data_IF_649475030910
#
_entry.id   IF_649475030910
#
_cell.length_a   1.000
_cell.length_b   1.000
_cell.length_c   1.000
_cell.angle_alpha   90.00
_cell.angle_beta   90.00
_cell.angle_gamma   90.00
#
_symmetry.space_group_name_H-M   'P 1'
#
loop_
_entity.id
_entity.type
_entity.pdbx_description
1 polymer ?
#
# COMPACT_ATOMS: atom_id res chain seq x y z
N UNK A 1 9.48 32.07 26.16
CA UNK A 1 9.33 30.13 26.20
C UNK A 1 7.79 30.02 25.69
N UNK A 2 7.63 29.58 24.26
CA UNK A 2 8.10 29.37 23.16
C UNK A 2 7.69 28.12 22.90
N UNK A 3 6.29 28.10 22.05
CA UNK A 3 6.34 27.15 21.18
C UNK A 3 5.49 27.58 19.56
N UNK A 4 5.99 26.64 18.68
CA UNK A 4 5.80 27.02 17.07
C UNK A 4 4.74 26.69 16.51
N UNK A 5 4.21 27.42 15.99
CA UNK A 5 2.64 26.95 15.33
C UNK A 5 3.13 26.46 14.10
N UNK A 6 2.01 25.34 14.24
CA UNK A 6 1.57 24.50 13.16
C UNK A 6 0.30 24.85 12.81
N UNK A 7 0.33 25.87 10.79
CA UNK A 7 -0.87 26.29 10.61
C UNK A 7 -1.08 24.87 9.47
N UNK A 8 -2.19 24.67 9.88
CA UNK A 8 -3.51 24.57 8.73
C UNK A 8 -4.48 24.16 9.11
N UNK A 9 -5.61 25.11 8.77
CA UNK A 9 -7.12 25.03 8.95
C UNK A 9 -7.53 24.77 7.86
N UNK A 10 -8.82 24.07 7.51
CA UNK A 10 -9.79 24.14 7.08
C UNK A 10 -10.32 22.56 6.36
N UNK A 11 -11.71 22.73 6.47
CA UNK A 11 -12.85 23.37 6.62
C UNK A 11 -14.15 22.02 6.92
N UNK A 12 -15.01 22.02 7.74
CA UNK A 12 -15.98 21.55 7.99
C UNK A 12 -17.57 22.42 7.85
N UNK A 13 -18.14 22.42 6.90
CA UNK A 13 -19.31 23.15 6.88
C UNK A 13 -20.55 21.76 7.03
N UNK A 14 -21.23 21.81 7.44
CA UNK A 14 -22.24 20.68 8.03
C UNK A 14 -24.05 20.87 7.23
N UNK A 15 -23.77 21.56 5.88
CA UNK A 15 -25.13 21.61 4.89
C UNK A 15 -25.25 21.68 3.33
N UNK A 16 -25.66 20.82 3.05
CA UNK A 16 -26.09 20.53 1.20
C UNK A 16 -25.04 19.64 0.90
N UNK A 17 -25.81 18.35 0.70
CA UNK A 17 -25.25 17.09 0.65
C UNK A 17 -24.94 16.76 -1.27
N UNK A 18 -24.68 17.74 -1.71
CA UNK A 18 -23.83 18.05 -3.27
C UNK A 18 -23.35 19.36 -4.16
N UNK A 19 -22.37 18.71 -4.13
CA UNK A 19 -21.39 19.89 -4.71
C UNK A 19 -20.32 20.39 -3.53
N UNK A 20 -19.03 19.72 -3.65
CA UNK A 20 -17.75 20.15 -3.48
C UNK A 20 -17.16 20.97 -4.73
N UNK A 21 -17.90 22.04 -5.02
CA UNK A 21 -17.74 22.92 -6.05
C UNK A 21 -15.87 23.40 -6.02
N UNK A 22 -14.89 23.41 -6.59
CA UNK A 22 -13.79 23.81 -6.57
C UNK A 22 -14.07 24.95 -7.61
N UNK A 23 -14.99 25.99 -8.00
CA UNK A 23 -15.64 26.71 -9.12
C UNK A 23 -15.08 27.98 -8.30
N UNK A 24 -15.72 28.17 -7.12
CA UNK A 24 -15.92 29.21 -6.75
C UNK A 24 -16.13 29.47 -5.25
N UNK A 25 -14.47 29.75 -4.73
CA UNK A 25 -14.51 29.76 -3.26
C UNK A 25 -14.09 31.16 -2.62
N UNK A 26 -15.83 31.65 -2.41
CA UNK A 26 -15.30 33.45 -1.51
C UNK A 26 -15.27 33.25 -0.07
N UNK A 27 -14.59 34.12 0.42
CA UNK A 27 -14.32 33.67 1.95
C UNK A 27 -14.25 35.12 2.46
N UNK A 28 -15.00 35.67 2.74
CA UNK A 28 -14.80 37.45 3.21
C UNK A 28 -13.75 38.09 2.41
N UNK A 29 -13.68 39.20 2.60
CA UNK A 29 -12.98 40.34 1.99
C UNK A 29 -11.60 39.83 1.01
N UNK A 30 -11.31 38.37 1.60
CA UNK A 30 -9.53 38.24 1.02
C UNK A 30 -9.67 36.79 -0.36
N UNK A 31 -9.29 36.86 -1.22
CA UNK A 31 -9.07 35.54 -2.18
C UNK A 31 -7.70 35.00 -1.35
N UNK A 32 -8.31 33.55 -1.27
CA UNK A 32 -7.13 32.59 -1.25
C UNK A 32 -6.77 32.01 -2.74
N UNK A 33 -5.79 32.63 -3.42
CA UNK A 33 -5.33 31.80 -5.24
C UNK A 33 -5.36 30.40 -5.00
N UNK A 34 -5.79 29.27 -4.84
CA UNK A 34 -5.95 28.12 -5.00
C UNK A 34 -4.97 27.82 -6.89
N UNK A 35 -3.84 27.46 -6.49
CA UNK A 35 -2.75 26.80 -7.02
C UNK A 35 -3.38 27.09 -8.51
N UNK A 36 -3.09 27.73 -9.59
CA UNK A 36 -3.46 27.17 -11.27
C UNK A 36 -3.15 25.83 -11.61
N UNK A 37 -4.49 25.61 -12.67
CA UNK A 37 -4.86 24.27 -12.49
C UNK A 37 -3.91 23.82 -13.56
N UNK A 38 -2.53 22.57 -13.10
CA UNK A 38 -2.04 21.96 -14.05
C UNK A 38 -2.69 20.99 -14.90
N UNK A 39 -3.52 20.47 -14.55
CA UNK A 39 -4.15 19.53 -15.53
C UNK A 39 -5.97 19.32 -15.28
N UNK A 40 -6.83 19.20 -16.17
CA UNK A 40 -7.96 18.76 -15.69
C UNK A 40 -8.65 18.41 -16.76
N UNK A 41 -9.64 18.25 -16.63
CA UNK A 41 -11.09 16.90 -17.19
C UNK A 41 -12.17 17.28 -16.67
N UNK A 42 -12.97 16.40 -17.68
CA UNK A 42 -14.75 16.61 -16.49
C UNK A 42 -15.29 15.57 -15.38
N UNK A 43 -14.14 14.88 -15.27
CA UNK A 43 -13.97 14.09 -13.63
C UNK A 43 -13.05 14.55 -12.75
N UNK A 44 -12.14 14.66 -12.98
CA UNK A 44 -10.61 15.07 -12.26
C UNK A 44 -9.35 16.63 -12.29
N UNK A 45 -9.35 17.12 -11.43
CA UNK A 45 -8.23 18.17 -11.43
C UNK A 45 -7.15 17.44 -11.06
N UNK A 46 -6.15 18.59 -11.29
CA UNK A 46 -4.62 18.25 -10.85
C UNK A 46 -4.02 19.99 -10.40
N UNK A 47 -3.48 19.92 -9.35
CA UNK A 47 -2.98 21.31 -8.87
C UNK A 47 -1.60 20.86 -8.12
N UNK A 48 -0.90 21.85 -7.77
CA UNK A 48 0.03 21.63 -7.17
C UNK A 48 -0.14 22.06 -5.59
N UNK A 49 0.86 21.10 -4.84
CA UNK A 49 0.88 20.99 -3.52
C UNK A 49 0.81 22.65 -3.08
N UNK A 50 0.30 23.14 -1.78
CA UNK A 50 0.66 24.31 -1.15
C UNK A 50 1.73 24.27 -0.55
N UNK A 51 1.98 22.73 0.30
CA UNK A 51 3.08 22.74 1.05
C UNK A 51 3.86 21.37 0.13
N UNK A 52 4.76 22.00 -0.54
CA UNK A 52 5.34 20.74 -1.41
C UNK A 52 6.08 19.58 -0.51
N UNK A 53 6.49 18.46 -0.75
CA UNK A 53 7.10 18.07 -0.37
C UNK A 53 8.27 17.30 -0.75
N UNK A 54 8.63 17.32 -2.26
CA UNK A 54 9.48 17.65 -2.97
C UNK A 54 9.38 18.46 -4.16
N UNK A 55 10.52 18.87 -4.99
CA UNK A 55 10.73 19.25 -6.17
C UNK A 55 9.38 19.72 -7.14
N UNK A 56 8.84 18.57 -6.49
CA UNK A 56 7.39 18.51 -7.77
C UNK A 56 6.39 17.46 -6.54
N UNK A 57 5.38 18.05 -6.32
CA UNK A 57 4.28 17.99 -5.70
C UNK A 57 2.96 18.38 -6.21
N UNK A 58 2.22 17.46 -6.36
CA UNK A 58 1.00 17.75 -7.16
C UNK A 58 -0.36 16.65 -6.53
N UNK A 59 -1.25 17.37 -6.73
CA UNK A 59 -2.64 16.66 -5.96
C UNK A 59 -3.22 16.34 -6.92
N UNK A 60 -3.92 15.06 -7.06
CA UNK A 60 -4.71 14.45 -8.32
C UNK A 60 -6.35 14.47 -7.36
N UNK A 61 -7.38 14.73 -7.61
CA UNK A 61 -8.71 14.95 -6.99
C UNK A 61 -9.81 14.19 -8.32
N UNK A 62 -10.69 13.91 -7.40
CA UNK A 62 -12.12 13.93 -8.12
C UNK A 62 -12.67 14.68 -8.02
N UNK A 63 -13.67 15.33 -9.21
CA UNK A 63 -14.53 16.41 -8.96
C UNK A 63 -16.06 15.50 -7.59
N UNK A 64 -16.29 14.07 -7.99
CA UNK A 64 -17.24 13.77 -7.14
C UNK A 64 -16.57 13.48 -6.11
N UNK A 65 -17.33 14.01 -4.53
CA UNK A 65 -16.70 13.48 -3.41
C UNK A 65 -16.78 12.27 -3.22
N UNK A 66 -15.56 11.86 -2.71
CA UNK A 66 -14.88 10.29 -2.13
C UNK A 66 -14.22 10.85 -0.79
N UNK A 67 -14.59 10.10 0.70
CA UNK A 67 -13.91 10.49 1.79
C UNK A 67 -12.41 10.63 1.80
N UNK A 68 -11.93 9.31 1.66
CA UNK A 68 -10.27 9.11 1.38
C UNK A 68 -10.04 7.81 0.66
N UNK A 69 -9.10 7.08 0.87
CA UNK A 69 -8.10 6.05 0.42
C UNK A 69 -8.98 4.82 0.75
N UNK A 70 -9.81 4.49 2.31
CA UNK A 70 -10.81 3.63 2.88
C UNK A 70 -12.10 3.62 2.43
N UNK A 71 -11.98 4.58 1.66
CA UNK A 71 -13.98 4.27 0.16
C UNK A 71 -13.57 4.02 -0.49
N UNK A 72 -12.49 3.90 -1.00
CA UNK A 72 -12.38 2.96 -2.20
C UNK A 72 -12.15 1.27 -2.62
N UNK A 73 -12.93 0.69 -3.54
CA UNK A 73 -13.33 -0.77 -3.79
C UNK A 73 -12.92 -0.59 -5.13
N UNK A 74 -12.90 -2.14 -5.54
CA UNK A 74 -12.62 -2.30 -6.80
C UNK A 74 -13.38 -1.99 -8.35
N UNK A 75 -14.25 -1.09 -7.61
CA UNK A 75 -15.19 -0.25 -8.67
C UNK A 75 -14.63 1.05 -8.93
N UNK A 76 -13.92 1.09 -8.16
CA UNK A 76 -12.72 3.09 -8.02
C UNK A 76 -11.47 2.45 -8.77
N UNK A 77 -11.20 1.07 -9.81
CA UNK A 77 -10.14 1.09 -9.79
C UNK A 77 -9.57 1.88 -11.30
N UNK A 78 -10.32 1.98 -12.54
CA UNK A 78 -10.35 3.04 -13.24
C UNK A 78 -9.97 4.66 -12.92
N UNK A 79 -11.13 4.84 -12.02
CA UNK A 79 -11.12 5.99 -11.53
C UNK A 79 -9.14 6.29 -10.76
N UNK A 80 -8.60 5.62 -10.05
CA UNK A 80 -7.60 5.72 -9.16
C UNK A 80 -6.40 5.71 -10.70
N UNK A 81 -7.11 4.46 -11.25
CA UNK A 81 -5.77 4.45 -12.83
C UNK A 81 -5.72 5.99 -13.41
N UNK A 82 -6.84 6.19 -13.89
CA UNK A 82 -7.02 7.71 -14.34
C UNK A 82 -6.37 8.95 -13.70
N UNK A 83 -6.55 8.94 -12.46
CA UNK A 83 -5.91 9.50 -10.90
C UNK A 83 -4.06 9.93 -11.50
N UNK A 84 -3.55 8.61 -11.34
CA UNK A 84 -2.41 8.21 -11.49
C UNK A 84 -2.03 8.78 -12.82
N UNK A 85 -2.62 8.76 -13.87
CA UNK A 85 -2.77 9.14 -15.45
C UNK A 85 -2.17 10.44 -15.46
N UNK A 86 -2.99 11.41 -15.16
CA UNK A 86 -2.95 12.73 -14.75
C UNK A 86 -2.28 13.08 -14.00
N UNK A 87 -1.61 12.58 -12.92
CA UNK A 87 -0.46 13.09 -12.15
C UNK A 87 0.56 13.05 -12.85
N UNK A 88 0.62 11.93 -13.94
CA UNK A 88 1.99 11.68 -14.72
C UNK A 88 2.34 12.79 -15.38
N UNK A 89 0.80 12.88 -15.89
CA UNK A 89 0.86 13.57 -17.27
C UNK A 89 1.40 15.27 -17.18
N UNK A 90 0.36 15.97 -15.95
CA UNK A 90 1.51 17.01 -15.47
C UNK A 90 2.65 16.51 -15.07
N UNK A 91 3.16 15.98 -14.43
CA UNK A 91 5.23 15.48 -13.94
C UNK A 91 5.61 15.79 -15.72
N UNK A 92 5.18 15.29 -16.43
CA UNK A 92 5.90 15.15 -18.05
C UNK A 92 5.25 16.49 -18.73
N UNK A 93 4.65 17.36 -18.41
CA UNK A 93 4.55 18.78 -19.01
C UNK A 93 5.22 19.38 -18.05
N UNK A 94 5.99 19.44 -16.87
CA UNK A 94 6.71 20.06 -16.31
C UNK A 94 8.71 19.46 -16.61
N UNK A 95 8.61 18.52 -17.81
CA UNK A 95 9.90 18.06 -18.48
C UNK A 95 10.11 16.91 -17.53
N UNK A 96 9.64 16.52 -16.43
CA UNK A 96 10.03 15.42 -15.89
C UNK A 96 9.71 13.82 -16.81
N UNK A 97 10.71 12.92 -16.85
CA UNK A 97 10.91 12.15 -17.98
C UNK A 97 10.91 10.95 -17.03
N UNK A 98 11.70 11.15 -15.63
CA UNK A 98 11.98 9.86 -15.26
C UNK A 98 10.83 9.36 -14.15
N UNK A 99 10.34 8.27 -15.06
CA UNK A 99 8.95 7.73 -14.17
C UNK A 99 9.10 7.04 -13.11
N UNK A 100 10.69 6.37 -12.92
CA UNK A 100 10.86 5.50 -11.95
C UNK A 100 11.21 5.72 -10.90
N UNK A 101 11.63 7.29 -10.51
CA UNK A 101 11.81 7.85 -9.41
C UNK A 101 10.72 9.09 -9.11
N UNK A 102 9.48 8.15 -9.33
CA UNK A 102 8.16 8.85 -8.60
C UNK A 102 7.51 8.57 -7.68
N UNK A 103 6.81 8.89 -6.90
CA UNK A 103 5.80 8.71 -5.58
C UNK A 103 4.46 8.68 -5.76
N UNK A 104 3.37 7.84 -6.08
CA UNK A 104 2.02 8.00 -6.13
C UNK A 104 1.56 7.30 -4.75
N UNK A 105 0.85 8.07 -3.93
CA UNK A 105 0.01 7.56 -3.52
C UNK A 105 -0.99 8.40 -2.56
N UNK A 106 -1.61 8.09 -1.78
CA UNK A 106 -2.88 8.09 -0.66
C UNK A 106 -2.38 8.51 0.76
N UNK A 107 -2.51 9.30 1.32
CA UNK A 107 -2.14 9.28 3.13
C UNK A 107 -3.46 8.46 3.41
N UNK A 108 -3.46 7.53 4.28
CA UNK A 108 -4.26 7.12 5.19
C UNK A 108 -4.99 7.74 6.48
N UNK A 109 -6.33 7.67 6.91
CA UNK A 109 -6.51 7.90 8.10
C UNK A 109 -5.67 7.25 9.42
N UNK A 110 -5.63 7.96 10.55
CA UNK A 110 -6.01 9.06 10.43
C UNK A 110 -5.12 10.44 10.03
N UNK A 111 -4.66 10.40 9.41
CA UNK A 111 -2.86 10.98 8.64
C UNK A 111 -3.62 11.78 7.48
N UNK A 112 -4.74 12.21 7.58
CA UNK A 112 -4.83 12.88 6.03
C UNK A 112 -5.25 14.38 6.79
N UNK A 113 -4.91 14.82 5.73
CA UNK A 113 -5.10 16.55 5.96
C UNK A 113 -6.80 17.51 6.18
N UNK A 114 -7.13 16.36 4.68
CA UNK A 114 -8.85 16.93 4.18
C UNK A 114 -9.07 15.76 4.19
N UNK A 115 -10.31 15.88 4.35
CA UNK A 115 -11.65 15.06 4.01
C UNK A 115 -12.05 14.54 2.90
N UNK A 116 -11.27 14.20 1.57
CA UNK A 116 -11.60 14.25 0.36
C UNK A 116 -10.25 13.47 -0.29
N UNK A 117 -10.85 12.55 -1.33
CA UNK A 117 -9.66 11.73 -1.64
C UNK A 117 -8.65 12.55 -2.62
N UNK A 118 -7.68 12.77 -2.05
CA UNK A 118 -6.72 13.49 -3.00
C UNK A 118 -4.81 12.40 -3.40
N UNK A 119 -4.81 12.02 -4.37
CA UNK A 119 -3.73 11.12 -4.77
C UNK A 119 -2.46 12.62 -4.72
N UNK A 120 -1.14 12.20 -3.84
CA UNK A 120 -0.14 12.55 -3.93
C UNK A 120 0.78 12.26 -5.28
N UNK A 121 1.14 13.17 -5.91
CA UNK A 121 2.12 12.55 -6.70
C UNK A 121 3.36 13.85 -6.76
N UNK A 122 4.65 12.99 -6.48
CA UNK A 122 5.94 13.56 -5.93
C UNK A 122 6.93 13.20 -6.65
N UNK A 123 7.93 13.51 -7.24
CA UNK A 123 8.52 13.92 -8.10
C UNK A 123 9.88 15.17 -7.64
N UNK A 124 11.28 14.22 -8.26
CA UNK A 124 11.84 13.11 -8.00
C UNK A 124 11.75 12.60 -6.21
N UNK A 125 11.35 11.32 -5.87
CA UNK A 125 11.11 10.60 -5.03
C UNK A 125 12.36 10.44 -4.07
N UNK A 126 13.53 10.17 -4.58
CA UNK A 126 14.56 10.44 -4.21
C UNK A 126 15.19 11.75 -3.13
N UNK A 127 13.96 12.91 -4.02
CA UNK A 127 14.18 14.26 -3.17
C UNK A 127 13.02 14.87 -2.68
N UNK A 128 11.92 13.89 -1.77
CA UNK A 128 11.20 14.21 -0.58
C UNK A 128 12.32 14.89 0.31
N UNK A 129 11.94 15.76 1.15
CA UNK A 129 12.56 16.65 2.01
C UNK A 129 12.66 15.47 3.70
N UNK A 130 13.92 15.67 4.50
CA UNK A 130 13.90 14.41 4.83
C UNK A 130 12.82 14.40 6.28
N UNK A 131 12.36 16.22 6.51
CA UNK A 131 11.23 16.19 7.66
C UNK A 131 10.08 15.61 7.28
N UNK A 132 9.72 15.30 5.70
CA UNK A 132 8.40 15.23 5.59
C UNK A 132 8.53 13.88 4.92
N UNK A 133 9.70 12.79 4.61
CA UNK A 133 10.06 11.95 4.37
C UNK A 133 9.26 10.51 5.10
N UNK A 134 9.01 10.88 6.35
CA UNK A 134 8.20 9.37 7.32
C UNK A 134 6.96 10.00 6.70
N UNK A 135 5.89 10.43 6.11
CA UNK A 135 4.56 10.64 5.74
C UNK A 135 4.49 9.95 4.39
N UNK A 136 5.67 10.33 3.40
CA UNK A 136 5.56 9.25 2.21
C UNK A 136 6.12 7.90 1.54
N UNK A 137 5.71 7.04 3.16
CA UNK A 137 7.22 5.74 3.31
C UNK A 137 5.64 5.13 2.64
N UNK A 138 6.23 4.39 0.99
CA UNK A 138 5.11 3.73 0.52
C UNK A 138 5.04 2.02 1.27
N UNK A 139 3.28 2.17 1.55
CA UNK A 139 2.79 1.16 1.84
C UNK A 139 3.19 1.05 3.48
N UNK A 140 3.28 2.38 3.86
CA UNK A 140 2.95 2.13 5.48
C UNK A 140 1.54 2.72 5.96
N UNK A 141 1.53 2.51 6.76
CA UNK A 141 0.09 2.66 7.52
C UNK A 141 -0.46 4.47 8.03
N UNK A 142 0.76 5.04 7.16
CA UNK A 142 0.44 6.73 6.64
C UNK A 142 0.03 6.36 5.23
N UNK A 143 0.87 5.58 4.09
CA UNK A 143 0.73 5.95 3.16
C UNK A 143 0.25 5.14 2.02
N UNK A 144 -0.78 5.06 1.08
CA UNK A 144 -0.87 3.64 0.53
C UNK A 144 -0.63 4.27 -0.94
N UNK A 145 0.51 2.97 -1.57
CA UNK A 145 1.13 3.82 -2.76
C UNK A 145 -0.07 2.99 -3.46
N UNK A 146 -0.01 3.66 -5.11
CA UNK A 146 -0.67 3.53 -6.30
C UNK A 146 -0.41 2.12 -7.03
N UNK A 147 0.72 1.80 -6.87
CA UNK A 147 1.43 0.51 -6.96
C UNK A 147 1.78 -0.34 -6.34
N UNK A 148 1.24 -1.51 -6.07
CA UNK A 148 2.12 -2.58 -5.62
C UNK A 148 3.28 -2.95 -5.14
N UNK A 149 3.97 -2.30 -4.14
CA UNK A 149 5.39 -2.79 -3.82
C UNK A 149 5.66 -4.66 -4.54
N UNK A 150 5.04 -5.76 -3.90
CA UNK A 150 5.32 -6.68 -4.53
C UNK A 150 4.81 -7.28 -5.76
N UNK A 151 3.49 -6.38 -6.56
CA UNK A 151 3.83 -6.62 -8.35
C UNK A 151 4.96 -5.57 -8.84
N UNK A 152 5.89 -4.86 -8.21
CA UNK A 152 6.70 -4.40 -8.48
C UNK A 152 8.13 -5.52 -8.74
N UNK A 153 7.96 -6.15 -8.06
CA UNK A 153 8.44 -7.01 -7.40
C UNK A 153 8.78 -7.94 -8.41
N UNK A 154 7.52 -8.69 -8.77
CA UNK A 154 7.20 -9.80 -9.50
C UNK A 154 6.76 -9.27 -11.44
N UNK A 155 6.44 -7.92 -11.51
CA UNK A 155 6.84 -7.74 -12.83
C UNK A 155 8.24 -7.29 -13.49
N UNK A 156 9.07 -6.24 -12.40
CA UNK A 156 10.04 -5.72 -13.31
C UNK A 156 11.45 -6.72 -12.47
N UNK A 157 12.42 -6.25 -12.70
CA UNK A 157 13.84 -6.73 -12.64
C UNK A 157 14.25 -5.71 -11.20
N UNK A 158 13.42 -5.35 -10.12
CA UNK A 158 14.01 -5.05 -9.78
C UNK A 158 15.21 -5.89 -8.89
N UNK A 159 16.44 -5.13 -8.94
CA UNK A 159 17.43 -5.64 -8.82
C UNK A 159 18.30 -5.99 -7.48
N UNK A 160 17.48 -5.21 -6.43
CA UNK A 160 17.63 -5.24 -5.66
C UNK A 160 16.92 -6.26 -4.32
N UNK A 161 15.96 -6.88 -4.70
CA UNK A 161 15.74 -7.60 -3.69
C UNK A 161 15.90 -9.21 -4.31
N UNK A 162 16.32 -10.03 -3.94
CA UNK A 162 16.66 -11.42 -3.74
C UNK A 162 15.71 -12.32 -3.69
N UNK A 163 15.69 -12.94 -5.01
CA UNK A 163 14.79 -13.65 -5.77
C UNK A 163 15.06 -15.38 -5.09
N UNK A 164 14.60 -16.32 -4.35
CA UNK A 164 14.74 -17.13 -3.80
C UNK A 164 14.18 -18.36 -4.91
N UNK A 165 13.01 -18.32 -5.26
CA UNK A 165 12.50 -18.97 -6.36
C UNK A 165 11.00 -18.39 -7.09
N UNK A 166 11.25 -19.13 -8.16
CA UNK A 166 10.29 -18.49 -8.83
C UNK A 166 9.53 -19.31 -9.77
N UNK A 167 8.33 -19.70 -10.33
CA UNK A 167 7.44 -20.13 -11.27
C UNK A 167 6.58 -19.28 -12.20
N UNK A 168 5.76 -20.11 -12.76
CA UNK A 168 5.08 -18.89 -13.49
C UNK A 168 3.41 -18.16 -12.70
N UNK A 169 3.37 -18.60 -11.70
CA UNK A 169 2.36 -18.42 -10.63
C UNK A 169 3.19 -17.39 -9.15
N UNK A 170 3.92 -18.17 -8.96
CA UNK A 170 4.33 -17.57 -7.40
C UNK A 170 6.10 -17.10 -7.52
N UNK A 171 6.11 -16.00 -7.15
CA UNK A 171 7.74 -15.69 -6.70
C UNK A 171 8.20 -15.84 -5.10
N UNK A 172 9.03 -16.33 -4.94
CA UNK A 172 9.87 -16.87 -3.06
C UNK A 172 11.00 -15.57 -3.01
N UNK A 173 10.53 -15.13 -1.74
CA UNK A 173 11.99 -13.92 -1.90
C UNK A 173 12.17 -13.80 -0.07
N UNK A 174 13.41 -13.31 0.00
CA UNK A 174 13.70 -13.20 1.38
C UNK A 174 13.14 -12.05 2.18
N UNK A 175 12.68 -11.83 3.36
CA UNK A 175 11.68 -11.02 3.59
C UNK A 175 13.15 -9.88 4.44
N UNK A 176 12.71 -8.92 4.22
CA UNK A 176 14.11 -7.78 4.33
C UNK A 176 14.24 -7.50 6.00
N UNK A 177 13.21 -7.85 7.02
CA UNK A 177 13.15 -7.77 8.16
C UNK A 177 12.89 -9.24 8.99
N UNK A 178 13.95 -9.99 8.54
CA UNK A 178 13.41 -11.63 9.27
C UNK A 178 12.93 -11.63 10.43
N UNK A 179 12.19 -12.50 10.94
CA UNK A 179 11.10 -12.50 11.91
C UNK A 179 11.85 -14.03 12.83
N UNK A 180 12.14 -15.24 11.54
CA UNK A 180 13.11 -16.04 12.22
C UNK A 180 14.36 -16.35 11.56
N UNK A 181 15.18 -17.19 11.60
CA UNK A 181 16.58 -17.84 10.96
C UNK A 181 16.56 -17.80 9.17
N UNK A 182 15.19 -18.13 8.98
CA UNK A 182 15.00 -18.84 8.09
C UNK A 182 13.56 -17.78 7.65
N UNK A 183 13.55 -16.53 7.33
CA UNK A 183 12.09 -16.07 6.80
C UNK A 183 11.84 -15.68 5.34
N UNK A 184 11.00 -16.32 4.94
CA UNK A 184 10.75 -15.96 3.30
C UNK A 184 9.39 -15.67 2.87
N UNK A 185 8.79 -14.71 2.00
CA UNK A 185 7.41 -14.56 1.61
C UNK A 185 7.74 -15.18 0.14
N UNK A 186 6.28 -16.06 0.03
CA UNK A 186 5.90 -16.73 -0.74
C UNK A 186 5.10 -15.35 -1.37
N UNK A 187 4.51 -15.36 -2.55
CA UNK A 187 4.00 -14.14 -2.68
C UNK A 187 3.25 -14.37 -4.71
N UNK A 188 2.24 -14.32 -5.07
CA UNK A 188 1.59 -14.80 -6.06
C UNK A 188 2.33 -13.22 -7.30
N UNK A 189 2.10 -13.88 -8.43
CA UNK A 189 2.68 -13.22 -9.37
C UNK A 189 1.68 -11.80 -10.18
N UNK A 190 0.42 -12.28 -9.86
CA UNK A 190 -0.66 -11.62 -10.08
C UNK A 190 -0.96 -10.55 -9.13
N UNK A 191 -2.00 -9.39 -9.11
CA UNK A 191 -1.83 -8.98 -7.53
C UNK A 191 -3.37 -9.52 -7.31
N UNK A 192 -3.26 -9.77 -5.99
CA UNK A 192 -3.97 -10.39 -5.27
C UNK A 192 -4.19 -9.51 -3.48
N UNK A 193 -5.67 -9.29 -3.29
CA UNK A 193 -5.90 -8.35 -1.88
C UNK A 193 -4.83 -9.10 -0.89
N UNK A 194 -5.36 -9.29 0.37
CA UNK A 194 -4.49 -10.24 1.40
C UNK A 194 -5.51 -11.43 1.74
N UNK A 195 -5.16 -12.30 2.85
CA UNK A 195 -5.67 -13.52 2.95
C UNK A 195 -6.68 -13.25 3.75
N UNK A 196 -8.01 -11.68 4.08
CA UNK A 196 -9.25 -12.35 4.21
C UNK A 196 -10.31 -12.01 3.02
N UNK A 197 -9.45 -11.60 1.79
CA UNK A 197 -10.22 -11.28 0.22
C UNK A 197 -9.90 -12.79 -0.09
N UNK A 198 -9.36 -13.45 0.29
CA UNK A 198 -9.65 -15.19 -0.35
C UNK A 198 -11.27 -15.74 -0.46
N UNK A 199 -11.09 -16.65 -1.31
CA UNK A 199 -12.36 -17.41 -1.19
C UNK A 199 -12.02 -19.13 -1.59
N UNK A 200 -12.89 -19.82 -1.71
CA UNK A 200 -13.12 -21.38 -2.02
C UNK A 200 -12.21 -20.81 -3.51
N UNK A 201 -12.67 -20.10 -4.62
CA UNK A 201 -11.60 -20.53 -5.65
C UNK A 201 -10.37 -20.61 -5.63
N UNK A 202 -9.74 -19.89 -4.51
CA UNK A 202 -8.45 -19.56 -4.29
C UNK A 202 -7.59 -20.20 -3.59
N UNK A 203 -8.31 -21.52 -3.16
CA UNK A 203 -7.65 -22.91 -2.46
C UNK A 203 -6.80 -23.21 -3.39
N UNK A 204 -6.58 -23.57 -5.05
CA UNK A 204 -5.01 -23.89 -5.32
C UNK A 204 -3.87 -23.31 -5.33
N UNK A 205 -4.20 -21.81 -5.53
CA UNK A 205 -2.92 -21.65 -4.89
C UNK A 205 -2.34 -21.20 -3.96
N UNK A 206 -3.34 -21.26 -2.67
CA UNK A 206 -2.75 -20.73 -1.14
C UNK A 206 -2.01 -22.58 -0.98
N UNK A 207 -2.18 -23.44 -1.79
CA UNK A 207 -1.71 -25.32 -1.56
C UNK A 207 -0.43 -24.59 -2.11
N UNK A 208 -0.09 -23.97 -3.78
CA UNK A 208 1.32 -24.03 -4.39
C UNK A 208 1.95 -23.26 -3.56
N UNK A 209 1.05 -21.80 -2.80
CA UNK A 209 1.88 -20.99 -1.85
C UNK A 209 2.80 -22.05 -0.83
N UNK A 210 2.25 -22.95 -0.42
CA UNK A 210 2.28 -23.84 1.00
C UNK A 210 3.55 -24.60 0.65
N UNK A 211 2.90 -25.43 -0.94
CA UNK A 211 4.30 -26.22 -1.23
C UNK A 211 5.26 -25.58 -1.67
N UNK A 212 5.53 -24.52 -2.50
CA UNK A 212 6.97 -23.88 -2.82
C UNK A 212 7.65 -23.15 -1.09
N UNK A 213 7.13 -23.15 -0.28
CA UNK A 213 7.60 -22.62 1.01
C UNK A 213 7.53 -23.57 1.70
N UNK A 214 7.36 -24.82 1.32
CA UNK A 214 8.15 -26.06 2.00
C UNK A 214 9.35 -26.29 1.16
N UNK A 215 9.77 -26.49 -0.08
CA UNK A 215 10.25 -26.44 -0.99
C UNK A 215 11.72 -25.49 -1.09
N UNK A 216 11.58 -24.28 -0.72
CA UNK A 216 12.25 -23.18 -0.44
C UNK A 216 13.16 -23.86 0.97
N UNK A 217 12.30 -23.78 1.88
CA UNK A 217 12.48 -24.50 3.42
C UNK A 217 14.02 -26.18 3.37
N UNK A 218 13.49 -26.74 2.28
CA UNK A 218 14.44 -28.05 2.36
C UNK A 218 15.57 -27.85 1.85
N UNK A 219 15.27 -26.92 0.45
CA UNK A 219 16.46 -26.21 0.01
C UNK A 219 17.36 -25.84 0.87
N UNK A 220 17.21 -24.92 2.27
CA UNK A 220 17.93 -24.59 3.16
C UNK A 220 18.25 -25.36 4.23
N UNK A 221 17.95 -26.93 3.99
CA UNK A 221 18.19 -27.45 5.07
C UNK A 221 17.64 -27.58 6.55
N UNK A 222 16.59 -26.81 5.64
CA UNK A 222 15.62 -27.19 7.01
C UNK A 222 14.84 -28.44 6.94
N UNK A 223 14.99 -29.33 7.81
CA UNK A 223 14.40 -30.72 7.83
C UNK A 223 12.93 -31.20 8.66
N UNK A 224 13.43 -30.10 9.83
CA UNK A 224 12.32 -30.22 10.68
C UNK A 224 10.93 -29.49 10.61
N UNK A 225 9.75 -29.94 10.19
CA UNK A 225 9.04 -29.80 9.46
C UNK A 225 7.71 -29.39 10.82
N UNK A 226 8.18 -29.90 12.04
CA UNK A 226 7.18 -29.45 13.03
C UNK A 226 7.40 -28.32 13.63
N UNK A 227 8.79 -27.66 13.42
CA UNK A 227 9.38 -26.54 13.77
C UNK A 227 8.90 -25.43 12.45
N UNK A 228 8.57 -25.26 11.67
CA UNK A 228 7.93 -24.45 10.99
C UNK A 228 6.58 -23.92 11.19
N UNK A 229 6.71 -22.51 10.99
CA UNK A 229 5.46 -21.60 10.79
C UNK A 229 5.21 -20.50 9.34
N UNK A 230 4.13 -21.53 9.10
CA UNK A 230 3.53 -20.80 7.60
C UNK A 230 2.21 -19.91 7.78
N UNK A 231 2.23 -19.09 7.61
CA UNK A 231 1.07 -18.57 7.28
C UNK A 231 0.62 -16.54 7.00
N UNK A 232 -0.41 -15.77 7.29
CA UNK A 232 -0.76 -14.64 6.81
C UNK A 232 -0.81 -13.42 7.91
N UNK A 233 -0.64 -12.79 7.54
CA UNK A 233 -0.94 -11.05 8.51
C UNK A 233 -2.37 -11.08 8.08
N UNK A 234 -3.12 -11.24 9.17
CA UNK A 234 -4.77 -10.09 8.76
C UNK A 234 -4.59 -8.18 9.35
N UNK A 235 -5.38 -7.90 8.02
CA UNK A 235 -5.68 -6.88 8.32
C UNK A 235 -6.63 -6.41 9.68
N UNK A 236 -5.87 -4.61 9.79
CA UNK A 236 -4.89 -4.04 9.28
C UNK A 236 -3.40 -3.80 9.34
N UNK A 237 -2.67 -5.09 10.13
CA UNK A 237 -1.80 -5.11 10.16
C UNK A 237 -0.55 -6.16 9.63
N UNK A 238 -1.24 -6.16 8.17
CA UNK A 238 -0.66 -6.88 7.11
C UNK A 238 0.37 -5.44 6.53
N UNK A 239 1.69 -5.69 6.92
CA UNK A 239 2.70 -5.25 5.91
C UNK A 239 2.64 -4.46 4.66
N UNK A 240 2.07 -5.26 3.57
CA UNK A 240 1.76 -5.14 1.98
C UNK A 240 0.38 -5.79 1.62
N UNK A 241 -0.65 -5.02 1.34
CA UNK A 241 -1.28 -5.30 0.43
C UNK A 241 -1.99 -6.09 -0.30
N UNK A 242 -0.66 -7.05 -0.74
CA UNK A 242 -0.91 -8.04 -1.61
C UNK A 242 -1.10 -9.70 -0.60
N UNK A 243 -1.17 -10.58 -1.00
CA UNK A 243 -1.45 -11.67 -0.23
C UNK A 243 0.09 -12.37 -0.51
N UNK A 244 0.60 -12.44 0.42
CA UNK A 244 1.78 -12.89 0.86
C UNK A 244 2.04 -14.37 2.28
N UNK A 245 2.49 -15.33 1.37
CA UNK A 245 2.22 -16.51 2.31
C UNK A 245 3.97 -16.20 3.54
N UNK A 246 3.89 -15.91 4.84
CA UNK A 246 5.23 -15.82 5.64
C UNK A 246 5.70 -17.52 5.79
N UNK A 247 6.87 -17.74 5.60
CA UNK A 247 7.71 -19.32 5.82
C UNK A 247 8.39 -19.04 6.77
N UNK A 248 8.65 -19.39 8.37
CA UNK A 248 9.12 -19.26 8.85
C UNK A 248 9.81 -20.70 9.53
N UNK A 249 11.22 -20.69 9.76
CA UNK A 249 11.98 -21.55 10.65
C UNK A 249 13.37 -21.11 10.98
N UNK A 250 13.65 -22.06 12.24
CA UNK A 250 12.47 -21.89 13.25
C UNK A 250 12.01 -21.36 13.59
N UNK A 251 10.56 -22.29 14.30
CA UNK A 251 9.99 -21.17 14.79
C UNK A 251 10.17 -21.12 16.43
N UNK A 252 10.62 -22.10 17.01
CA UNK A 252 11.25 -22.47 18.71
C UNK A 252 12.30 -21.46 18.71
N UNK A 253 13.17 -20.83 18.08
CA UNK A 253 14.51 -19.82 18.07
C UNK A 253 13.76 -18.41 18.05
N UNK A 254 12.53 -17.75 17.47
CA UNK A 254 11.97 -16.60 17.00
C UNK A 254 11.72 -16.14 18.81
N UNK A 255 12.12 -14.85 18.65
CA UNK A 255 12.38 -13.71 19.72
C UNK A 255 10.78 -13.42 20.17
N UNK A 256 10.71 -12.83 21.51
CA UNK A 256 9.66 -12.09 21.83
C UNK A 256 8.79 -11.62 21.18
N UNK A 257 9.62 -10.21 20.10
CA UNK A 257 8.42 -9.47 19.39
C UNK A 257 8.48 -10.93 17.94
N UNK A 258 9.10 -11.48 17.62
CA UNK A 258 8.61 -12.13 16.65
C UNK A 258 7.43 -12.75 16.91
N UNK A 259 7.51 -13.79 18.53
CA UNK A 259 6.20 -14.27 18.74
C UNK A 259 5.25 -13.56 19.17
N UNK A 260 5.05 -12.20 19.13
CA UNK A 260 4.22 -11.63 19.54
C UNK A 260 3.36 -11.20 17.78
N UNK A 261 4.33 -10.90 16.80
CA UNK A 261 3.87 -11.03 15.23
C UNK A 261 3.03 -12.36 14.96
N UNK A 262 4.28 -13.36 14.76
CA UNK A 262 3.65 -14.29 13.94
C UNK A 262 3.49 -15.68 15.11
N UNK A 263 3.62 -15.66 16.07
CA UNK A 263 3.71 -16.23 16.97
C UNK A 263 2.21 -16.86 17.52
N UNK A 264 2.13 -18.11 18.06
CA UNK A 264 0.93 -19.10 18.30
C UNK A 264 -0.39 -18.10 18.68
N UNK A 265 0.14 -17.18 19.75
CA UNK A 265 -0.51 -16.19 20.40
C UNK A 265 -0.66 -15.00 20.25
N UNK A 266 -1.01 -14.31 18.50
CA UNK A 266 -0.59 -13.65 17.54
C UNK A 266 -2.36 -13.49 17.32
N UNK A 267 -2.66 -12.79 17.60
CA UNK A 267 -4.11 -12.33 17.21
C UNK A 267 -4.18 -11.40 15.65
N UNK A 268 -3.21 -11.40 15.33
CA UNK A 268 -3.29 -10.80 13.94
C UNK A 268 -2.54 -11.89 12.86
N UNK A 269 -2.05 -12.99 12.95
CA UNK A 269 -1.35 -14.10 12.21
C UNK A 269 -2.25 -15.25 12.22
N UNK A 270 -3.12 -15.64 11.12
CA UNK A 270 -3.41 -17.00 10.52
C UNK A 270 -2.50 -18.14 9.86
N UNK A 271 -2.54 -19.32 10.65
CA UNK A 271 -1.53 -19.99 9.88
C UNK A 271 -2.03 -20.70 8.82
N UNK A 272 -1.39 -20.83 7.29
CA UNK A 272 -2.19 -21.23 6.00
C UNK A 272 -2.98 -22.58 6.60
N UNK A 273 -2.87 -23.23 7.09
CA UNK A 273 -3.90 -24.50 7.43
C UNK A 273 -5.22 -23.95 7.84
N UNK A 274 -5.17 -23.33 8.92
CA UNK A 274 -6.47 -22.29 9.20
C UNK A 274 -6.87 -21.40 8.26
N UNK A 275 -6.49 -21.02 7.18
CA UNK A 275 -6.70 -20.57 5.90
C UNK A 275 -7.38 -21.58 5.25
N UNK A 276 -6.99 -22.36 4.82
CA UNK A 276 -7.57 -23.86 4.01
C UNK A 276 -8.87 -24.23 4.45
N UNK A 277 -8.36 -24.69 5.72
CA UNK A 277 -9.78 -25.01 6.71
C UNK A 277 -11.19 -23.86 6.42
N UNK A 278 -10.94 -22.86 6.56
CA UNK A 278 -11.93 -21.71 6.39
C UNK A 278 -12.33 -21.43 5.07
N UNK A 279 -11.50 -21.87 4.20
CA UNK A 279 -12.02 -21.33 3.01
C UNK A 279 -12.60 -22.90 2.37
N UNK A 280 -12.68 -24.31 3.37
CA UNK A 280 -12.88 -25.49 2.58
C UNK A 280 -14.33 -25.13 3.82
N UNK A 281 -14.52 -24.64 4.85
CA UNK A 281 -15.93 -24.63 5.59
C UNK A 281 -16.18 -23.73 5.18
N UNK A 282 -15.87 -22.40 5.24
CA UNK A 282 -16.75 -21.59 4.84
C UNK A 282 -16.93 -20.56 3.59
N UNK A 283 -16.21 -21.31 2.80
CA UNK A 283 -15.79 -20.18 1.50
C UNK A 283 -15.08 -19.09 1.34
N UNK A 284 -14.77 -18.30 2.84
CA UNK A 284 -13.70 -17.19 2.76
C UNK A 284 -13.09 -17.15 3.98
N UNK A 285 -11.68 -16.56 4.33
CA UNK A 285 -11.30 -16.30 5.91
C UNK A 285 -12.24 -15.11 6.75
N UNK A 286 -12.33 -15.41 7.76
CA UNK A 286 -12.89 -14.92 8.80
C UNK A 286 -11.69 -14.32 10.10
#
# INVERSE_FOLDING_TARGET
MGDRGYICWCLYSQQDEDLVCFRDIRWGTGVIYVGVYTQQDGDLVCFRDIVPAAPHHYLVVPRKHIDCCWSLTHRHASLVERMADMGRAALRDQGITDMEDIRLGFHQPPYTSVNHLHLHVLAPASRIYDCMAPRFIPHSYRFLGVHCLFCCITTTKDTDTEIISRDQDLVCLRDAKPGARHHFLVVPTSHMGNCTSLHREHIPIVEQMKEMGRSVLEKHNVSDLQDVRMGFHLPPFSSVPHLHLHVLAPASEMNSRSLSRYGPQSYWFITVDNVLHQLNTHGKVK
#
